data_IF_077313053554
#
_entry.id   IF_077313053554
#
_cell.length_a   1.000
_cell.length_b   1.000
_cell.length_c   1.000
_cell.angle_alpha   90.00
_cell.angle_beta   90.00
_cell.angle_gamma   90.00
#
_symmetry.space_group_name_H-M   'P 1'
#
loop_
_entity.id
_entity.type
_entity.pdbx_description
1 polymer ?
#
# COMPACT_ATOMS: atom_id res chain seq x y z
N UNK A 1 15.51 -21.81 -8.30
CA UNK A 1 14.50 -21.51 -8.57
C UNK A 1 13.16 -21.73 -7.67
N UNK A 2 12.47 -20.48 -7.64
CA UNK A 2 11.18 -20.60 -7.32
C UNK A 2 9.66 -21.04 -8.10
N UNK A 3 9.24 -22.04 -8.46
CA UNK A 3 8.39 -22.40 -9.61
C UNK A 3 6.99 -21.44 -9.40
N UNK A 4 6.72 -20.79 -8.57
CA UNK A 4 5.46 -20.33 -7.92
C UNK A 4 5.64 -18.92 -7.76
N UNK A 5 6.39 -18.49 -8.40
CA UNK A 5 6.70 -16.65 -8.27
C UNK A 5 6.68 -16.12 -9.75
N UNK A 6 5.98 -15.02 -9.64
CA UNK A 6 5.78 -14.47 -11.00
C UNK A 6 6.27 -13.51 -10.58
N UNK A 7 7.65 -12.68 -11.64
CA UNK A 7 8.07 -11.60 -11.40
C UNK A 7 7.32 -10.81 -12.68
N UNK A 8 6.90 -8.99 -12.57
CA UNK A 8 6.80 -8.12 -13.20
C UNK A 8 7.53 -7.18 -13.36
N UNK A 9 7.96 -6.61 -14.34
CA UNK A 9 8.53 -5.54 -14.14
C UNK A 9 7.71 -4.19 -14.61
N UNK A 10 6.97 -4.01 -13.42
CA UNK A 10 5.66 -2.59 -13.62
C UNK A 10 5.42 -2.09 -12.05
N UNK A 11 5.34 -0.89 -12.24
CA UNK A 11 5.01 -0.19 -10.93
C UNK A 11 3.48 -0.29 -10.82
N UNK A 12 2.69 -0.06 -9.81
CA UNK A 12 1.35 -0.61 -9.56
C UNK A 12 0.48 0.99 -8.82
N UNK A 13 -0.16 1.60 -9.21
CA UNK A 13 -1.15 2.48 -8.96
C UNK A 13 -2.75 2.07 -9.07
N UNK A 14 -3.35 3.54 -9.86
CA UNK A 14 -4.59 3.60 -9.66
C UNK A 14 -5.09 3.76 -11.39
N UNK A 15 -3.56 4.10 -12.04
CA UNK A 15 -4.11 3.90 -13.30
C UNK A 15 -3.15 3.67 -14.25
N UNK A 16 -3.56 3.34 -15.81
CA UNK A 16 -2.97 2.52 -16.43
C UNK A 16 -2.10 3.14 -17.79
N UNK A 17 -0.54 3.19 -18.15
CA UNK A 17 -0.11 3.27 -18.62
C UNK A 17 1.50 3.04 -18.53
N UNK A 18 2.67 4.80 -18.64
CA UNK A 18 3.92 4.73 -18.17
C UNK A 18 4.02 5.55 -17.23
N UNK A 19 5.17 5.69 -16.57
CA UNK A 19 5.18 6.71 -15.24
C UNK A 19 6.92 6.71 -14.91
N UNK A 20 7.49 7.20 -14.33
CA UNK A 20 8.88 7.78 -14.32
C UNK A 20 8.72 7.22 -12.75
N UNK A 21 9.75 6.10 -13.01
CA UNK A 21 10.64 5.41 -11.53
C UNK A 21 12.17 6.21 -11.14
N UNK A 22 11.83 6.92 -9.93
CA UNK A 22 13.15 7.71 -9.39
C UNK A 22 13.53 6.89 -8.80
N UNK A 23 14.96 6.41 -8.94
CA UNK A 23 15.98 5.63 -8.36
C UNK A 23 16.81 6.21 -7.12
N UNK A 24 17.04 5.46 -6.06
CA UNK A 24 17.53 6.22 -5.08
C UNK A 24 18.72 5.39 -5.06
N UNK A 25 20.19 5.66 -3.73
CA UNK A 25 21.09 5.05 -3.65
C UNK A 25 20.39 3.70 -2.69
N UNK A 26 19.27 3.94 -2.16
CA UNK A 26 19.04 3.00 -1.38
C UNK A 26 18.11 2.15 -2.13
N UNK A 27 18.23 1.01 -2.52
CA UNK A 27 17.03 0.06 -3.24
C UNK A 27 15.34 -0.23 -2.55
N UNK A 28 15.54 0.39 -1.11
CA UNK A 28 14.31 0.01 -0.41
C UNK A 28 13.60 1.76 -0.79
N UNK A 29 13.84 2.73 -1.48
CA UNK A 29 13.36 3.87 -1.58
C UNK A 29 13.26 4.61 -2.63
N UNK A 30 12.93 3.67 -4.04
CA UNK A 30 12.91 4.12 -5.19
C UNK A 30 11.21 4.36 -5.06
N UNK A 31 10.86 5.45 -6.31
CA UNK A 31 9.35 6.32 -6.20
C UNK A 31 8.93 6.86 -7.51
N UNK A 32 7.33 6.48 -7.34
CA UNK A 32 7.42 6.72 -8.72
C UNK A 32 7.07 8.65 -8.83
N UNK A 33 7.23 9.15 -8.02
CA UNK A 33 7.05 10.37 -8.04
C UNK A 33 8.59 11.39 -7.63
N UNK A 34 8.62 12.53 -7.80
CA UNK A 34 10.01 12.89 -7.83
C UNK A 34 10.17 13.41 -6.46
N UNK A 35 11.30 13.15 -5.14
CA UNK A 35 11.72 13.57 -4.18
C UNK A 35 13.05 15.11 -5.16
N UNK A 36 12.99 15.92 -4.59
CA UNK A 36 13.30 17.35 -4.99
C UNK A 36 14.75 17.09 -4.75
N UNK A 37 15.68 16.43 -4.06
CA UNK A 37 17.48 16.17 -4.22
C UNK A 37 18.13 14.94 -4.28
N UNK A 38 17.37 14.04 -4.19
CA UNK A 38 18.18 12.72 -4.28
C UNK A 38 18.26 11.39 -5.15
N UNK A 39 17.33 11.86 -6.44
CA UNK A 39 17.26 10.67 -7.42
C UNK A 39 18.33 10.99 -8.30
N UNK A 40 19.23 9.42 -8.24
CA UNK A 40 20.41 9.37 -9.20
C UNK A 40 19.47 9.21 -10.64
N UNK A 41 19.02 8.30 -11.17
CA UNK A 41 18.32 8.31 -12.10
C UNK A 41 16.89 7.87 -12.07
N UNK A 42 16.52 8.28 -13.51
CA UNK A 42 15.32 7.88 -13.84
C UNK A 42 14.98 7.19 -15.39
N UNK A 43 13.98 6.22 -14.51
CA UNK A 43 13.67 5.10 -16.04
C UNK A 43 12.08 4.64 -16.05
N UNK A 44 11.82 5.04 -17.40
CA UNK A 44 10.80 4.51 -17.77
C UNK A 44 10.12 3.36 -17.55
N UNK A 45 8.81 3.06 -16.71
CA UNK A 45 8.52 2.05 -16.29
C UNK A 45 6.66 1.34 -16.43
N UNK A 46 6.50 0.75 -17.07
CA UNK A 46 4.78 0.65 -17.32
C UNK A 46 4.12 0.69 -15.97
N UNK A 47 3.12 1.63 -15.82
CA UNK A 47 2.27 1.64 -14.99
C UNK A 47 0.96 0.85 -15.18
N UNK A 48 0.57 -0.10 -14.02
CA UNK A 48 -0.87 -1.00 -14.06
C UNK A 48 -1.28 -0.29 -12.79
N UNK A 49 -3.04 -0.73 -13.11
CA UNK A 49 -3.71 -0.99 -11.19
C UNK A 49 -3.91 -2.40 -11.33
N UNK A 50 -4.02 -2.92 -10.20
CA UNK A 50 -4.82 -4.54 -9.76
C UNK A 50 -6.01 -5.06 -10.47
N UNK A 51 -7.06 -4.26 -10.69
CA UNK A 51 -8.53 -4.48 -11.64
C UNK A 51 -8.16 -4.59 -12.73
N UNK A 52 -7.17 -4.30 -13.42
CA UNK A 52 -6.35 -4.72 -15.05
C UNK A 52 -5.82 -5.45 -14.87
N UNK A 53 -4.99 -5.71 -14.15
CA UNK A 53 -3.91 -6.81 -14.25
C UNK A 53 -4.46 -8.37 -14.00
N UNK A 54 -5.61 -8.34 -12.92
CA UNK A 54 -5.71 -9.59 -13.07
C UNK A 54 -7.41 -9.90 -13.57
N UNK A 55 -7.34 -11.02 -14.04
CA UNK A 55 -8.87 -11.28 -14.76
C UNK A 55 -10.12 -11.46 -13.59
N UNK A 56 -11.10 -11.50 -13.94
CA UNK A 56 -12.63 -11.42 -12.98
C UNK A 56 -12.06 -13.15 -12.48
N UNK A 57 -12.13 -13.55 -12.61
CA UNK A 57 -11.86 -15.46 -12.50
C UNK A 57 -10.60 -15.36 -11.43
N UNK A 58 -10.11 -14.59 -10.99
CA UNK A 58 -8.58 -14.88 -10.17
C UNK A 58 -9.14 -13.81 -9.01
N UNK A 59 -10.09 -12.62 -9.31
CA UNK A 59 -10.31 -12.14 -8.00
C UNK A 59 -10.36 -12.89 -6.79
N UNK A 60 -11.23 -13.89 -7.11
CA UNK A 60 -11.73 -14.48 -5.85
C UNK A 60 -10.72 -15.33 -5.18
N UNK A 61 -9.94 -15.86 -6.12
CA UNK A 61 -8.30 -16.66 -5.71
C UNK A 61 -6.93 -15.17 -5.17
N UNK A 62 -7.46 -14.38 -4.97
CA UNK A 62 -6.71 -13.42 -3.98
C UNK A 62 -6.87 -13.48 -2.61
N UNK A 63 -5.83 -13.84 -1.95
CA UNK A 63 -6.53 -14.14 -0.06
C UNK A 63 -5.63 -13.01 0.03
N UNK A 64 -4.50 -12.80 -0.23
CA UNK A 64 -3.66 -11.80 0.77
C UNK A 64 -2.57 -10.79 -0.51
N UNK A 65 -2.44 -9.58 -0.08
CA UNK A 65 -2.00 -8.89 -0.81
C UNK A 65 -0.95 -7.53 0.20
N UNK A 66 0.26 -7.64 -0.26
CA UNK A 66 1.04 -7.16 0.40
C UNK A 66 1.91 -5.77 -0.53
N UNK A 67 1.63 -4.49 0.25
CA UNK A 67 1.62 -2.89 -0.30
C UNK A 67 2.94 -2.06 0.48
N UNK A 68 3.81 -1.98 -0.79
CA UNK A 68 4.53 -1.36 -0.03
C UNK A 68 5.25 -0.65 -1.36
N UNK A 69 5.12 1.02 -1.16
CA UNK A 69 5.30 1.28 -2.50
C UNK A 69 5.51 2.71 -2.07
N UNK A 70 6.65 3.31 -0.68
CA UNK A 70 6.81 4.17 -0.67
C UNK A 70 6.01 5.59 -0.48
N UNK A 71 4.54 5.61 0.09
CA UNK A 71 3.91 6.70 0.37
C UNK A 71 2.19 6.36 -0.61
N UNK A 72 2.77 5.61 -1.97
CA UNK A 72 1.34 5.76 -2.69
C UNK A 72 0.54 4.69 -2.85
N UNK A 73 0.36 3.86 -1.44
CA UNK A 73 -0.57 2.97 -0.81
C UNK A 73 -2.01 2.92 -1.08
N UNK A 74 -2.19 3.98 -0.83
CA UNK A 74 -3.58 4.94 -1.68
C UNK A 74 -3.74 5.02 -2.79
N UNK A 75 -3.00 4.95 -3.92
CA UNK A 75 -3.18 5.03 -5.50
C UNK A 75 -3.08 3.28 -5.27
N UNK A 76 -2.33 2.68 -4.70
CA UNK A 76 -2.65 1.13 -4.81
C UNK A 76 -3.95 0.57 -4.93
N UNK A 77 -4.29 1.02 -3.54
CA UNK A 77 -6.10 0.22 -3.14
C UNK A 77 -6.42 1.47 -3.91
N UNK A 78 -6.48 2.56 -4.55
CA UNK A 78 -7.75 2.78 -5.06
C UNK A 78 -7.94 2.19 -6.95
N UNK A 79 -6.63 1.54 -7.42
CA UNK A 79 -6.31 0.39 -8.66
C UNK A 79 -6.81 -0.62 -8.48
N UNK A 80 -7.72 -1.22 -7.14
CA UNK A 80 -7.71 -2.40 -6.96
C UNK A 80 -9.24 -2.54 -6.43
N UNK A 81 -10.08 -1.41 -7.02
CA UNK A 81 -11.45 -1.16 -6.32
C UNK A 81 -12.43 -2.55 -6.42
N UNK A 82 -12.31 -3.22 -7.48
CA UNK A 82 -13.28 -3.91 -7.97
C UNK A 82 -12.47 -5.66 -7.03
N UNK A 83 -11.47 -5.60 -6.79
CA UNK A 83 -10.22 -6.75 -6.00
C UNK A 83 -11.83 -6.28 -4.51
N UNK A 84 -11.23 -4.90 -3.69
CA UNK A 84 -11.68 -4.89 -2.60
C UNK A 84 -12.61 -5.05 -2.64
N UNK A 85 -13.63 -4.69 -3.30
CA UNK A 85 -15.29 -4.75 -3.25
C UNK A 85 -15.95 -6.46 -3.50
N UNK A 86 -15.20 -7.33 -4.16
CA UNK A 86 -15.74 -8.11 -4.56
C UNK A 86 -15.10 -9.40 -3.52
N UNK A 87 -13.96 -9.45 -3.13
CA UNK A 87 -13.22 -10.27 -2.37
C UNK A 87 -13.86 -10.50 -1.28
N UNK A 88 -14.15 -11.36 -0.41
CA UNK A 88 -14.94 -11.68 0.98
C UNK A 88 -13.71 -12.09 2.32
N UNK A 89 -12.98 -12.14 1.53
CA UNK A 89 -11.63 -13.16 2.37
C UNK A 89 -10.34 -12.65 2.39
N UNK A 90 -10.28 -11.56 1.86
CA UNK A 90 -8.71 -11.10 1.55
C UNK A 90 -8.01 -9.90 2.55
N UNK A 91 -6.53 -10.84 2.66
CA UNK A 91 -5.87 -9.67 3.88
C UNK A 91 -5.10 -8.66 3.15
N UNK A 92 -4.77 -7.95 3.43
CA UNK A 92 -3.60 -6.86 2.93
C UNK A 92 -2.66 -6.53 4.27
N UNK A 93 -1.60 -6.16 4.18
CA UNK A 93 -0.50 -5.57 4.58
C UNK A 93 0.16 -4.41 3.83
N UNK A 94 0.23 -3.06 4.42
CA UNK A 94 0.59 -2.18 3.63
C UNK A 94 1.80 -1.45 4.70
N UNK A 95 2.59 -0.63 4.37
CA UNK A 95 3.48 -0.08 5.17
C UNK A 95 2.50 1.70 4.96
N UNK A 96 2.53 1.92 6.10
CA UNK A 96 1.55 3.38 6.79
C UNK A 96 2.19 4.23 7.31
N UNK A 97 2.33 5.05 6.52
CA UNK A 97 3.37 6.31 6.98
C UNK A 97 2.61 7.47 6.44
N UNK A 98 1.79 8.29 7.98
CA UNK A 98 0.93 9.55 7.43
C UNK A 98 1.41 10.51 6.67
N UNK A 99 3.18 10.46 7.42
CA UNK A 99 4.01 12.04 6.37
C UNK A 99 4.34 11.32 4.76
N UNK A 100 4.87 10.44 4.17
CA UNK A 100 4.52 10.12 2.86
C UNK A 100 2.93 9.88 2.01
N UNK A 101 2.02 9.57 3.19
CA UNK A 101 1.07 9.64 1.93
C UNK A 101 0.14 11.23 1.73
N UNK A 102 1.04 12.10 2.40
CA UNK A 102 0.70 13.97 2.65
C UNK A 102 1.68 13.63 1.43
N UNK A 103 3.02 13.49 1.17
CA UNK A 103 3.81 14.10 0.51
C UNK A 103 3.30 13.79 -1.12
N UNK A 104 2.51 12.91 -1.36
CA UNK A 104 1.64 12.84 -2.49
C UNK A 104 0.41 12.96 -2.89
N UNK A 105 0.28 14.03 -1.68
CA UNK A 105 -1.55 15.06 -2.20
C UNK A 105 -2.81 14.20 -1.66
N UNK A 106 -2.07 13.02 -0.64
CA UNK A 106 -3.29 12.39 -0.01
C UNK A 106 -3.44 12.60 1.25
N UNK A 107 -4.48 12.56 2.04
CA UNK A 107 -4.75 12.79 3.63
C UNK A 107 -4.48 11.12 4.48
N UNK A 108 -3.70 11.06 5.32
CA UNK A 108 -3.77 9.50 5.89
C UNK A 108 -5.05 9.14 6.44
N UNK A 109 -6.14 10.03 6.68
CA UNK A 109 -7.48 9.82 7.18
C UNK A 109 -8.89 9.51 5.94
N UNK A 110 -8.39 9.74 4.72
CA UNK A 110 -9.08 9.71 3.76
C UNK A 110 -8.36 7.81 3.13
N UNK A 111 -7.52 7.71 2.96
CA UNK A 111 -6.88 6.29 3.21
C UNK A 111 -7.21 5.28 3.98
N UNK A 112 -7.58 5.31 5.19
CA UNK A 112 -8.37 4.57 6.42
C UNK A 112 -9.51 4.75 6.26
N UNK A 113 -10.45 5.78 6.14
CA UNK A 113 -12.14 5.93 5.29
C UNK A 113 -12.31 4.92 4.46
N UNK A 114 -11.29 5.05 3.32
CA UNK A 114 -11.52 4.07 2.31
C UNK A 114 -11.90 2.90 2.32
N UNK A 115 -10.55 2.13 3.22
CA UNK A 115 -10.61 1.09 3.88
C UNK A 115 -11.78 0.26 4.40
N UNK A 116 -12.04 1.60 5.81
CA UNK A 116 -13.01 1.07 6.50
C UNK A 116 -14.60 1.59 5.90
N UNK A 117 -14.84 2.04 4.68
CA UNK A 117 -16.02 1.86 4.14
C UNK A 117 -16.45 1.05 2.70
N UNK A 118 -15.14 0.53 2.67
CA UNK A 118 -15.13 -1.12 2.01
C UNK A 118 -15.30 -2.00 2.95
N UNK A 119 -15.72 -2.37 4.48
CA UNK A 119 -16.01 -3.08 5.36
C UNK A 119 -14.63 -3.91 6.11
N UNK A 120 -13.63 -3.02 5.46
CA UNK A 120 -12.31 -4.20 6.71
C UNK A 120 -12.29 -3.30 7.55
N UNK A 121 -11.66 -4.02 8.73
CA UNK A 121 -11.11 -4.14 9.87
C UNK A 121 -9.63 -4.19 10.00
N UNK A 122 -9.64 -2.66 10.42
CA UNK A 122 -7.68 -2.46 10.40
C UNK A 122 -7.22 -2.64 12.17
N UNK A 123 -5.85 -2.67 12.05
CA UNK A 123 -4.99 -3.68 13.27
C UNK A 123 -3.53 -2.67 12.91
N UNK A 124 -3.47 -2.18 14.22
CA UNK A 124 -1.87 -1.67 13.90
C UNK A 124 -0.90 -3.38 14.48
N UNK A 125 -0.02 -3.13 14.14
CA UNK A 125 1.02 -4.53 14.47
C UNK A 125 1.48 -3.70 15.29
N UNK A 126 2.18 -4.18 17.11
CA UNK A 126 2.35 -3.95 18.13
C UNK A 126 3.82 -4.68 17.85
N UNK A 127 4.77 -4.09 17.62
CA UNK A 127 6.19 -4.52 17.53
C UNK A 127 7.34 -5.34 18.92
N UNK A 128 6.73 -4.89 19.96
CA UNK A 128 6.69 -5.10 21.24
C UNK A 128 6.52 -6.72 21.66
N UNK A 129 4.87 -7.06 21.28
CA UNK A 129 4.38 -7.66 21.93
C UNK A 129 3.88 -8.89 20.71
N UNK A 130 4.07 -8.44 19.48
CA UNK A 130 4.27 -9.25 18.22
C UNK A 130 2.81 -9.50 17.99
N UNK A 131 1.76 -8.60 18.57
CA UNK A 131 -0.10 -8.61 18.23
C UNK A 131 -0.66 -7.57 17.67
N UNK A 132 -1.81 -8.20 16.61
CA UNK A 132 -2.53 -7.17 16.14
C UNK A 132 -3.35 -6.34 17.11
N UNK A 133 -3.46 -5.16 17.03
CA UNK A 133 -4.46 -4.50 17.85
C UNK A 133 -5.26 -3.79 17.07
N UNK A 134 -6.45 -4.28 17.31
CA UNK A 134 -7.43 -3.79 16.25
C UNK A 134 -7.99 -2.30 16.57
N UNK A 135 -7.96 -1.48 16.30
CA UNK A 135 -7.97 0.02 16.59
C UNK A 135 -9.28 0.61 15.35
N UNK A 136 -10.19 1.04 16.09
CA UNK A 136 -11.52 1.25 15.55
C UNK A 136 -11.58 2.80 14.91
N UNK A 137 -10.80 3.59 15.73
CA UNK A 137 -11.10 4.86 15.39
C UNK A 137 -9.63 5.10 14.52
N UNK A 138 -9.88 5.80 13.11
CA UNK A 138 -8.84 6.14 11.78
C UNK A 138 -8.21 7.00 12.89
N UNK A 139 -8.55 8.16 12.98
CA UNK A 139 -7.58 9.44 13.68
C UNK A 139 -6.18 8.74 15.04
N UNK A 140 -7.03 7.58 15.54
CA UNK A 140 -5.82 7.07 16.51
C UNK A 140 -5.20 6.23 15.68
N UNK A 141 -5.33 5.51 14.84
CA UNK A 141 -4.22 5.60 14.18
C UNK A 141 -3.26 5.73 13.19
N UNK A 142 -3.87 7.01 12.65
CA UNK A 142 -2.63 8.22 12.41
C UNK A 142 -1.74 8.86 13.33
N UNK A 143 -2.64 9.11 14.46
CA UNK A 143 -1.86 9.10 15.86
C UNK A 143 -0.46 8.59 15.89
N UNK A 144 -1.08 7.03 16.41
CA UNK A 144 -0.24 5.92 16.40
C UNK A 144 0.72 5.94 15.48
N UNK A 145 0.92 5.82 14.64
CA UNK A 145 1.91 5.69 13.35
C UNK A 145 1.98 6.67 13.05
N UNK A 146 2.28 7.77 13.42
CA UNK A 146 3.15 9.36 13.36
C UNK A 146 4.08 9.27 14.43
N UNK A 147 3.80 8.50 15.58
CA UNK A 147 4.91 8.39 16.90
C UNK A 147 6.13 8.23 16.45
N UNK A 148 7.04 8.68 16.67
CA UNK A 148 8.25 8.38 16.80
C UNK A 148 8.68 7.29 18.31
N UNK A 149 7.96 6.79 18.63
CA UNK A 149 7.34 5.65 19.32
C UNK A 149 7.48 4.53 18.84
N UNK A 150 9.15 4.08 18.45
CA UNK A 150 9.25 2.37 18.04
C UNK A 150 8.18 1.47 18.96
N UNK A 151 7.27 1.45 19.34
CA UNK A 151 6.30 0.44 20.34
C UNK A 151 5.65 0.13 18.78
N UNK A 152 5.05 0.86 17.94
CA UNK A 152 3.93 0.42 16.77
C UNK A 152 4.49 0.15 15.80
N UNK A 153 4.36 -0.71 14.74
CA UNK A 153 5.07 -0.79 13.36
C UNK A 153 4.29 0.20 12.51
N UNK A 154 4.84 0.43 11.94
CA UNK A 154 4.51 1.59 10.54
C UNK A 154 3.96 0.30 9.83
N UNK A 155 3.69 -0.70 9.32
CA UNK A 155 2.25 -1.76 8.39
C UNK A 155 1.09 -1.56 9.91
N UNK A 156 0.29 -1.92 8.95
CA UNK A 156 -1.55 -1.77 9.08
C UNK A 156 -1.56 -3.26 8.30
N UNK A 157 -2.69 -3.75 8.96
CA UNK A 157 -3.33 -5.67 8.65
C UNK A 157 -4.44 -4.94 8.41
N UNK A 158 -5.12 -5.62 7.48
CA UNK A 158 -6.50 -5.11 7.54
C UNK A 158 -7.21 -6.80 6.71
N UNK A 159 -8.61 -6.85 6.96
CA UNK A 159 -8.81 -7.90 6.66
C UNK A 159 -10.71 -7.77 6.62
N UNK A 160 -11.13 -8.64 5.90
CA UNK A 160 -12.76 -8.59 5.89
C UNK A 160 -13.34 -9.77 6.41
#
# INVERSE_FOLDING_TARGET
NYKNIILEQKAVGDKHGRTTLYQSDNPGKHRIFPQTEQAKSQVQVELTNLDNYFDSDMIDKINFIKIDVEGLEFSVLKGMKNILKNSKKIKILFEFMPENTMEVGFTPIELLNYLTSNDFKLYCMDDKTKKLLHVSNNEEIVKLCSTTDNTISRNLFCEK
#
